data_IF_282292054842
#
_entry.id   IF_282292054842
#
_cell.length_a   1.000
_cell.length_b   1.000
_cell.length_c   1.000
_cell.angle_alpha   90.00
_cell.angle_beta   90.00
_cell.angle_gamma   90.00
#
_symmetry.space_group_name_H-M   'P 1'
#
loop_
_entity.id
_entity.type
_entity.pdbx_description
1 polymer ?
#
# COMPACT_ATOMS: atom_id res chain seq x y z
N UNK A 1 25.45 11.53 -24.99
CA UNK A 1 25.37 10.09 -23.74
C UNK A 1 23.65 10.91 -23.83
N UNK A 2 22.49 9.65 -24.22
CA UNK A 2 21.41 10.20 -24.06
C UNK A 2 20.98 9.39 -22.44
N UNK A 3 20.74 10.63 -21.59
CA UNK A 3 19.94 10.35 -20.68
C UNK A 3 18.41 9.50 -20.60
N UNK A 4 18.53 8.18 -20.33
CA UNK A 4 17.69 7.22 -20.13
C UNK A 4 16.63 7.72 -19.42
N UNK A 5 15.64 8.01 -19.50
CA UNK A 5 14.34 8.56 -18.80
C UNK A 5 14.35 7.66 -18.01
N UNK A 6 14.17 7.27 -16.81
CA UNK A 6 13.94 6.11 -15.58
C UNK A 6 12.06 6.26 -16.39
N UNK A 7 11.94 5.03 -16.76
CA UNK A 7 9.91 4.62 -16.86
C UNK A 7 9.42 4.91 -15.66
N UNK A 8 8.09 6.07 -15.75
CA UNK A 8 7.84 6.06 -14.38
C UNK A 8 7.29 4.42 -13.78
N UNK A 9 6.93 4.74 -12.27
CA UNK A 9 7.34 3.36 -11.66
C UNK A 9 5.34 2.84 -11.98
N UNK A 10 5.15 1.51 -12.50
CA UNK A 10 3.93 1.33 -12.13
C UNK A 10 3.52 1.76 -11.11
N UNK A 11 1.86 2.14 -10.41
CA UNK A 11 1.59 1.69 -9.43
C UNK A 11 1.49 0.43 -8.86
N UNK A 12 1.79 0.65 -7.08
CA UNK A 12 1.66 -0.96 -6.96
C UNK A 12 1.07 -0.76 -5.19
N UNK A 13 0.54 -1.82 -4.80
CA UNK A 13 0.18 -1.85 -3.14
C UNK A 13 0.54 -2.57 -2.69
N UNK A 14 1.79 -1.30 -1.38
CA UNK A 14 2.77 -1.89 -0.62
C UNK A 14 2.03 -2.88 0.41
N UNK A 15 1.20 -3.27 0.48
CA UNK A 15 -0.01 -3.64 1.30
C UNK A 15 0.33 -5.67 1.04
N UNK A 16 -0.05 -5.65 -0.09
CA UNK A 16 0.13 -7.16 -1.20
C UNK A 16 0.29 -7.16 -2.34
N UNK A 17 1.78 -6.36 -2.55
CA UNK A 17 2.59 -6.45 -3.62
C UNK A 17 1.59 -6.31 -5.42
N UNK A 18 0.46 -5.71 -4.94
CA UNK A 18 -0.25 -6.24 -6.45
C UNK A 18 -0.06 -4.57 -7.07
N UNK A 19 0.19 -5.17 -8.60
CA UNK A 19 0.51 -3.78 -9.40
C UNK A 19 -0.70 -3.48 -10.10
N UNK A 20 -1.06 -2.35 -10.50
CA UNK A 20 -2.36 -1.57 -10.85
C UNK A 20 -1.85 -0.79 -12.05
N UNK A 21 -3.16 -0.46 -13.32
CA UNK A 21 -2.55 0.51 -14.17
C UNK A 21 -2.83 2.01 -13.74
N UNK A 22 -3.27 2.01 -12.39
CA UNK A 22 -3.94 3.73 -12.37
C UNK A 22 -3.73 3.88 -10.78
N UNK A 23 -3.21 5.14 -10.63
CA UNK A 23 -3.22 5.00 -8.92
C UNK A 23 -4.39 5.30 -8.32
N UNK A 24 -5.73 5.37 -8.91
CA UNK A 24 -7.16 6.03 -8.50
C UNK A 24 -7.85 4.34 -8.03
N UNK A 25 -7.15 3.31 -9.53
CA UNK A 25 -7.48 2.04 -9.03
C UNK A 25 -6.95 1.39 -7.90
N UNK A 26 -5.15 1.51 -7.58
CA UNK A 26 -4.97 1.33 -6.33
C UNK A 26 -5.25 1.76 -5.02
N UNK A 27 -5.62 3.12 -5.03
CA UNK A 27 -6.54 3.42 -4.38
C UNK A 27 -8.02 3.17 -3.30
N UNK A 28 -8.33 2.90 -4.89
CA UNK A 28 -9.51 1.89 -4.93
C UNK A 28 -9.53 0.42 -3.96
N UNK A 29 -8.74 -0.15 -4.70
CA UNK A 29 -7.87 -1.30 -3.99
C UNK A 29 -7.70 -1.03 -2.22
N UNK A 30 -6.92 -0.71 -2.32
CA UNK A 30 -6.43 -0.32 -0.46
C UNK A 30 -7.43 0.04 0.20
N UNK A 31 -8.62 0.65 0.25
CA UNK A 31 -9.87 0.96 0.47
C UNK A 31 -10.77 -0.33 0.74
N UNK A 32 -11.03 -1.03 -0.36
CA UNK A 32 -11.75 -2.34 -0.23
C UNK A 32 -11.23 -3.67 0.45
N UNK A 33 -9.64 -3.61 0.69
CA UNK A 33 -9.01 -4.67 0.86
C UNK A 33 -8.08 -4.50 2.31
N UNK A 34 -7.74 -3.60 2.43
CA UNK A 34 -6.87 -3.19 3.40
C UNK A 34 -7.18 -2.38 4.83
N UNK A 35 -8.28 -1.36 3.83
CA UNK A 35 -9.53 0.01 5.08
C UNK A 35 -10.02 -0.27 5.20
N UNK A 36 -10.72 -1.56 5.03
CA UNK A 36 -12.35 -2.12 4.95
C UNK A 36 -12.31 -2.13 6.61
N UNK A 37 -13.37 -1.88 7.98
CA UNK A 37 -13.38 -2.10 9.24
C UNK A 37 -14.32 -3.71 8.96
N UNK A 38 -13.75 -4.41 9.52
CA UNK A 38 -14.08 -6.06 9.73
C UNK A 38 -15.55 -6.20 10.80
N UNK A 39 -16.10 -4.72 11.39
CA UNK A 39 -16.80 -4.81 12.38
C UNK A 39 -18.00 -4.30 11.70
N UNK A 40 -18.03 -3.20 11.18
CA UNK A 40 -19.01 -2.16 10.47
C UNK A 40 -19.25 -1.96 9.19
N UNK A 41 -17.72 -2.78 8.46
CA UNK A 41 -17.63 -2.67 6.88
C UNK A 41 -17.60 -1.33 6.05
N UNK A 42 -17.32 -0.58 6.88
CA UNK A 42 -16.67 1.04 6.89
C UNK A 42 -15.89 1.26 6.38
N UNK A 43 -15.44 1.43 4.92
CA UNK A 43 -13.93 1.71 4.14
C UNK A 43 -13.42 3.14 4.72
N UNK A 44 -12.09 3.10 5.12
CA UNK A 44 -11.54 4.38 5.20
C UNK A 44 -9.91 4.70 3.90
N UNK A 45 -9.25 5.31 4.23
CA UNK A 45 -8.52 6.20 3.38
C UNK A 45 -6.89 5.34 4.20
N UNK A 46 -6.55 5.29 5.32
CA UNK A 46 -5.23 5.36 5.50
C UNK A 46 -5.33 4.22 6.82
N UNK A 47 -3.97 3.44 7.16
CA UNK A 47 -3.80 2.39 8.34
C UNK A 47 -3.74 3.82 9.44
N UNK A 48 -3.73 4.46 9.63
CA UNK A 48 -4.01 4.72 10.73
C UNK A 48 -5.72 5.17 10.91
N UNK A 49 -6.07 5.84 10.09
CA UNK A 49 -7.54 6.08 10.25
C UNK A 49 -8.53 4.80 10.47
N UNK A 50 -8.20 3.48 9.89
CA UNK A 50 -8.79 2.09 10.17
C UNK A 50 -8.71 2.34 11.88
N UNK A 51 -7.03 2.47 12.12
CA UNK A 51 -6.97 1.84 13.56
C UNK A 51 -8.08 2.58 14.93
N UNK A 52 -7.57 4.20 14.33
CA UNK A 52 -8.64 5.06 15.19
C UNK A 52 -10.00 4.90 14.52
N UNK A 53 -10.22 4.34 13.49
CA UNK A 53 -11.78 3.82 13.55
C UNK A 53 -12.20 2.61 14.33
N UNK A 54 -11.75 2.08 14.39
CA UNK A 54 -11.98 0.55 15.04
C UNK A 54 -12.01 0.84 17.01
N UNK A 55 -10.49 1.70 16.83
CA UNK A 55 -10.67 1.54 18.52
C UNK A 55 -11.91 3.05 19.13
N UNK A 56 -12.17 3.93 18.30
CA UNK A 56 -13.15 4.66 18.81
C UNK A 56 -14.46 4.50 18.38
N UNK A 57 -15.39 3.51 17.72
CA UNK A 57 -16.39 3.62 17.27
C UNK A 57 -16.97 1.91 17.95
N UNK A 58 -15.58 0.79 17.77
CA UNK A 58 -15.50 -0.79 18.14
C UNK A 58 -15.14 -0.85 19.70
N UNK A 59 -14.00 -0.02 20.22
CA UNK A 59 -13.50 -0.38 21.55
C UNK A 59 -12.34 -1.41 21.13
N UNK A 60 -11.81 -2.01 20.15
CA UNK A 60 -11.68 -2.76 19.23
C UNK A 60 -10.03 -2.18 18.72
N UNK A 61 -8.93 -2.94 19.27
CA UNK A 61 -7.60 -2.26 19.05
C UNK A 61 -6.89 -3.22 17.60
N UNK A 62 -6.47 -2.58 16.72
CA UNK A 62 -5.82 -3.18 15.35
C UNK A 62 -4.33 -2.96 15.90
N UNK A 63 -3.84 -4.25 15.63
CA UNK A 63 -2.27 -4.36 15.88
C UNK A 63 -1.96 -4.41 14.58
N UNK A 64 -2.38 -5.11 13.40
CA UNK A 64 -1.94 -4.90 12.01
C UNK A 64 -3.14 -4.59 10.71
N UNK A 65 -3.08 -4.17 9.85
CA UNK A 65 -3.92 -4.25 8.99
C UNK A 65 -3.81 -5.29 8.34
N UNK A 66 -5.24 -5.67 8.33
CA UNK A 66 -5.66 -6.93 7.55
C UNK A 66 -5.40 -7.07 5.79
N UNK A 67 -5.34 -8.59 5.41
CA UNK A 67 -4.79 -8.84 4.06
C UNK A 67 -3.30 -8.28 3.88
N UNK A 68 -2.74 -7.66 4.74
CA UNK A 68 -1.18 -7.19 4.20
C UNK A 68 -0.28 -8.41 4.72
N UNK A 69 1.15 -8.02 3.96
CA UNK A 69 1.97 -9.34 4.30
C UNK A 69 2.70 -9.11 6.05
N UNK A 70 3.02 -9.90 6.10
CA UNK A 70 3.55 -9.91 7.52
C UNK A 70 4.09 -9.41 8.47
N UNK A 71 5.55 -8.16 7.12
CA UNK A 71 6.44 -7.06 7.26
C UNK A 71 5.55 -5.87 7.16
N UNK A 72 4.15 -5.78 6.86
CA UNK A 72 3.99 -4.65 6.01
C UNK A 72 2.74 -4.19 6.26
N UNK A 73 2.37 -4.93 7.87
CA UNK A 73 0.75 -4.44 8.35
C UNK A 73 0.62 -3.43 9.23
N UNK A 74 1.95 -2.80 9.41
CA UNK A 74 2.27 -1.78 10.40
C UNK A 74 0.67 -0.77 10.59
N UNK A 75 -0.08 -0.46 11.35
CA UNK A 75 -0.81 0.66 10.84
C UNK A 75 -0.08 2.08 11.63
N UNK A 76 0.78 2.10 11.91
CA UNK A 76 1.34 3.37 12.09
C UNK A 76 1.88 4.10 10.80
N UNK A 77 2.23 3.28 9.44
CA UNK A 77 2.53 3.77 8.24
C UNK A 77 1.58 4.03 7.55
N UNK A 78 1.36 5.73 7.43
CA UNK A 78 0.79 6.30 6.42
C UNK A 78 1.00 6.13 4.87
N UNK A 79 0.13 5.39 4.00
CA UNK A 79 -0.19 4.90 2.98
C UNK A 79 -1.36 5.11 2.26
N UNK A 80 -1.28 6.35 1.16
CA UNK A 80 -2.45 6.61 0.21
C UNK A 80 -1.65 6.44 -1.05
N UNK A 81 -2.50 5.59 -2.55
CA UNK A 81 -1.82 5.38 -3.08
C UNK A 81 -0.48 4.93 -3.00
N UNK A 82 0.69 5.41 -3.89
CA UNK A 82 2.05 5.57 -3.66
C UNK A 82 2.54 6.31 -2.72
N UNK A 83 1.85 7.51 -2.08
CA UNK A 83 2.21 8.45 -1.10
C UNK A 83 2.64 7.76 0.32
N UNK A 84 4.00 8.07 0.39
CA UNK A 84 3.96 7.37 2.25
C UNK A 84 4.91 5.71 2.28
N UNK A 85 4.99 5.62 0.78
CA UNK A 85 5.76 4.32 0.90
C UNK A 85 7.11 4.42 1.72
N UNK A 86 7.36 3.72 2.58
CA UNK A 86 8.58 3.66 2.45
C UNK A 86 9.90 4.01 1.77
N UNK A 87 11.10 4.66 1.59
CA UNK A 87 12.19 5.12 0.53
C UNK A 87 12.51 3.69 0.40
N UNK A 88 13.11 2.28 1.36
CA UNK A 88 13.61 1.51 1.42
C UNK A 88 13.16 0.40 0.79
N UNK A 89 11.36 0.51 0.52
CA UNK A 89 10.63 -0.28 -0.21
C UNK A 89 10.78 -0.18 -1.52
N UNK A 90 10.42 1.04 -1.60
CA UNK A 90 10.40 2.14 -2.87
C UNK A 90 11.94 1.48 -4.06
N UNK A 91 12.56 1.48 -3.20
CA UNK A 91 14.14 1.09 -3.95
C UNK A 91 14.58 -0.25 -3.62
N UNK A 92 13.92 -1.30 -2.91
CA UNK A 92 13.70 -2.92 -2.94
C UNK A 92 12.86 -2.84 -4.75
N UNK A 93 11.92 -2.42 -5.27
CA UNK A 93 10.81 -2.67 -5.71
C UNK A 93 11.22 -1.65 -7.12
N UNK A 94 12.20 -0.90 -7.29
CA UNK A 94 12.76 -0.35 -8.11
C UNK A 94 13.60 -1.69 -9.01
N UNK A 95 14.63 -1.85 -8.22
CA UNK A 95 15.89 -3.09 -8.19
C UNK A 95 15.00 -4.42 -8.81
N UNK A 96 13.93 -4.71 -8.08
CA UNK A 96 13.16 -6.05 -9.13
C UNK A 96 12.83 -5.65 -10.07
N UNK A 97 12.25 -4.74 -10.26
CA UNK A 97 11.61 -4.37 -11.75
C UNK A 97 12.81 -3.99 -12.95
N UNK A 98 14.13 -3.79 -12.44
CA UNK A 98 15.17 -3.65 -13.42
C UNK A 98 15.87 -4.72 -13.73
N UNK A 99 15.78 -6.22 -12.53
CA UNK A 99 16.39 -7.47 -13.23
C UNK A 99 15.20 -8.13 -14.13
N UNK A 100 13.83 -7.79 -14.04
CA UNK A 100 12.94 -8.23 -15.46
C UNK A 100 12.93 -8.04 -16.13
N UNK A 101 13.68 -6.48 -16.59
CA UNK A 101 13.60 -6.11 -17.66
C UNK A 101 14.88 -5.78 -18.43
N UNK A 102 15.70 -6.78 -17.66
CA UNK A 102 17.18 -7.01 -18.37
C UNK A 102 17.25 -8.54 -18.50
N UNK A 103 16.53 -9.07 -18.29
CA UNK A 103 16.01 -10.69 -18.39
C UNK A 103 15.63 -10.99 -19.92
N UNK A 104 15.14 -10.34 -20.68
CA UNK A 104 14.51 -10.51 -21.78
C UNK A 104 15.04 -9.28 -23.17
#
# INVERSE_FOLDING_TARGET
MGRKKKKPMKPWCWYCNRDFDDEKILIQHQKAKHFKCMICHKKLYTGPGLAIHCTQVHKETVSAIPNSLPNRGDPEIEIYGMEGIPEKDLKERQQRQGKEDSGK
#
